data_IF_166889691556
#
_entry.id   IF_166889691556
#
_cell.length_a   1.000
_cell.length_b   1.000
_cell.length_c   1.000
_cell.angle_alpha   90.00
_cell.angle_beta   90.00
_cell.angle_gamma   90.00
#
_symmetry.space_group_name_H-M   'P 1'
#
loop_
_entity.id
_entity.type
_entity.pdbx_description
1 polymer ?
#
# COMPACT_ATOMS: atom_id res chain seq x y z
N UNK A 1 -0.19 -4.78 16.18
CA UNK A 1 -0.70 -3.88 16.85
C UNK A 1 -2.05 -4.37 17.75
N UNK A 2 -2.19 -4.25 18.67
CA UNK A 2 -3.10 -5.37 19.29
C UNK A 2 -4.35 -4.58 19.29
N UNK A 3 -5.44 -5.00 18.69
CA UNK A 3 -6.74 -3.98 18.22
C UNK A 3 -7.50 -4.17 19.40
N UNK A 4 -7.40 -5.12 20.39
CA UNK A 4 -7.98 -5.03 21.48
C UNK A 4 -7.15 -3.45 23.01
N UNK A 5 -6.41 -3.37 22.58
CA UNK A 5 -5.91 -2.15 22.95
C UNK A 5 -6.50 -0.18 22.93
N UNK A 6 -6.83 -0.62 21.46
CA UNK A 6 -7.35 0.78 20.83
C UNK A 6 -9.19 0.57 21.38
N UNK A 7 -9.81 -0.28 21.57
CA UNK A 7 -10.99 -0.49 21.67
C UNK A 7 -11.46 -0.43 23.42
N UNK A 8 -10.25 -0.91 24.28
CA UNK A 8 -10.51 -1.07 25.69
C UNK A 8 -10.16 0.16 26.41
N UNK A 9 -9.96 1.19 25.66
CA UNK A 9 -10.08 2.53 26.25
C UNK A 9 -11.53 3.42 26.43
N UNK A 10 -11.84 4.12 27.68
CA UNK A 10 -13.12 4.91 27.73
C UNK A 10 -13.35 5.98 26.57
N UNK A 11 -14.33 5.69 25.57
CA UNK A 11 -14.73 6.64 24.81
C UNK A 11 -14.45 7.97 25.00
N UNK A 12 -14.01 8.66 24.65
CA UNK A 12 -13.22 10.25 24.59
C UNK A 12 -14.63 10.99 23.67
N UNK A 13 -15.62 11.84 24.42
CA UNK A 13 -16.47 12.91 23.93
C UNK A 13 -16.22 14.37 24.11
N UNK A 14 -16.55 14.99 22.98
CA UNK A 14 -16.17 16.49 22.90
C UNK A 14 -17.46 16.93 23.45
N UNK A 15 -17.84 17.78 24.51
CA UNK A 15 -18.95 18.60 24.72
C UNK A 15 -18.73 19.91 24.16
N UNK A 16 -19.13 20.47 23.50
CA UNK A 16 -18.98 22.38 22.93
C UNK A 16 -20.94 22.89 23.09
N UNK A 17 -20.63 23.80 24.03
CA UNK A 17 -21.72 24.55 24.69
C UNK A 17 -21.33 25.79 24.99
N UNK A 18 -21.70 27.00 25.20
CA UNK A 18 -21.17 28.51 25.31
C UNK A 18 -21.77 28.35 27.06
N UNK A 19 -22.54 27.81 27.21
CA UNK A 19 -23.33 27.83 28.74
C UNK A 19 -22.54 26.61 29.64
N UNK A 20 -21.42 27.50 30.62
CA UNK A 20 -21.03 26.59 31.01
C UNK A 20 -21.28 25.67 32.06
N UNK A 21 -22.93 26.02 32.54
CA UNK A 21 -23.88 25.22 32.97
C UNK A 21 -24.38 24.13 32.49
N UNK A 22 -24.27 23.79 31.24
CA UNK A 22 -24.97 22.88 30.26
C UNK A 22 -23.20 22.23 29.83
N UNK A 23 -22.43 22.65 29.95
CA UNK A 23 -21.18 21.56 30.13
C UNK A 23 -20.98 21.26 31.12
N UNK A 24 -21.03 21.57 32.41
CA UNK A 24 -21.01 21.01 33.54
C UNK A 24 -22.18 19.90 33.70
N UNK A 25 -23.05 20.14 33.38
CA UNK A 25 -24.43 18.57 33.28
C UNK A 25 -24.02 18.29 32.61
N UNK A 26 -23.45 18.03 31.33
CA UNK A 26 -23.13 16.90 30.39
C UNK A 26 -22.02 16.00 30.97
N UNK A 27 -20.84 17.03 31.43
CA UNK A 27 -19.91 16.43 31.99
C UNK A 27 -20.14 15.78 32.87
N UNK A 28 -21.06 15.74 33.69
CA UNK A 28 -21.25 14.93 35.04
C UNK A 28 -22.41 13.71 34.89
N UNK A 29 -22.91 13.61 33.96
CA UNK A 29 -23.85 12.89 33.03
C UNK A 29 -23.07 11.63 32.29
N UNK A 30 -22.14 12.39 31.74
CA UNK A 30 -21.43 11.50 30.61
C UNK A 30 -20.18 10.55 31.73
N UNK A 31 -19.40 11.18 32.76
CA UNK A 31 -18.31 11.11 33.55
C UNK A 31 -19.41 9.61 34.08
N UNK A 32 -20.19 9.88 34.99
CA UNK A 32 -21.01 9.10 35.60
C UNK A 32 -21.03 7.99 34.36
N UNK A 33 -20.92 7.78 33.06
CA UNK A 33 -21.37 6.86 32.14
C UNK A 33 -20.14 6.57 32.01
N UNK A 34 -18.86 6.28 32.36
CA UNK A 34 -17.69 5.90 32.34
C UNK A 34 -17.14 6.45 30.74
N UNK A 35 -17.86 7.77 30.52
CA UNK A 35 -16.85 8.42 29.13
C UNK A 35 -15.56 9.32 29.84
N UNK A 36 -14.95 9.51 29.46
CA UNK A 36 -13.55 10.79 29.31
C UNK A 36 -14.33 11.54 28.30
N UNK A 37 -14.68 12.95 29.46
CA UNK A 37 -15.11 14.19 28.58
C UNK A 37 -14.14 15.28 28.31
N UNK A 38 -14.10 15.86 26.91
CA UNK A 38 -13.84 17.17 27.00
C UNK A 38 -14.47 18.20 26.42
N UNK A 39 -14.55 19.50 27.11
CA UNK A 39 -15.79 20.31 27.23
C UNK A 39 -14.79 21.86 26.55
N UNK A 40 -15.52 22.71 25.63
CA UNK A 40 -15.21 23.71 24.87
C UNK A 40 -16.32 24.92 24.77
N UNK A 41 -15.99 25.99 25.21
CA UNK A 41 -17.08 26.98 25.51
C UNK A 41 -17.42 27.76 24.35
N UNK A 42 -16.90 27.25 22.87
CA UNK A 42 -17.37 27.60 21.44
C UNK A 42 -16.90 26.75 20.14
N UNK A 43 -17.01 26.86 19.13
CA UNK A 43 -16.88 26.37 18.32
C UNK A 43 -15.31 25.77 18.07
N UNK A 44 -14.07 27.20 17.44
CA UNK A 44 -12.95 27.39 17.12
C UNK A 44 -12.43 26.27 18.28
N UNK A 45 -12.54 26.78 19.46
CA UNK A 45 -11.90 25.83 20.71
C UNK A 45 -12.10 24.33 19.92
N UNK A 46 -13.68 23.85 20.16
CA UNK A 46 -13.69 22.60 20.03
C UNK A 46 -13.42 21.88 19.09
N UNK A 47 -12.93 22.69 18.04
CA UNK A 47 -12.30 21.92 16.51
C UNK A 47 -10.93 21.98 17.05
N UNK A 48 -10.00 22.77 17.62
CA UNK A 48 -9.04 22.80 18.18
C UNK A 48 -8.23 21.85 18.90
N UNK A 49 -9.39 21.22 19.20
CA UNK A 49 -9.24 20.12 20.64
C UNK A 49 -9.82 18.86 19.92
N UNK A 50 -10.58 18.78 18.81
CA UNK A 50 -11.21 17.20 18.15
C UNK A 50 -9.65 17.17 16.69
N UNK A 51 -8.72 18.40 16.22
CA UNK A 51 -7.87 18.00 15.24
C UNK A 51 -6.69 17.65 16.24
N UNK A 52 -6.75 18.05 17.75
CA UNK A 52 -5.17 17.95 18.07
C UNK A 52 -5.50 16.42 18.99
N UNK A 53 -6.45 15.88 18.69
CA UNK A 53 -6.66 14.69 19.51
C UNK A 53 -8.14 14.43 18.94
N UNK A 54 -8.86 13.55 17.95
CA UNK A 54 -10.07 13.23 17.77
C UNK A 54 -10.97 12.51 18.81
N UNK A 55 -12.18 13.31 19.13
CA UNK A 55 -13.27 12.13 20.03
C UNK A 55 -13.98 11.22 19.31
N UNK A 56 -14.43 10.30 19.92
CA UNK A 56 -15.41 9.07 19.68
C UNK A 56 -16.67 9.63 19.24
N UNK A 57 -17.12 10.68 19.79
CA UNK A 57 -18.93 11.34 19.50
C UNK A 57 -18.15 12.88 19.83
N UNK A 58 -18.83 13.70 19.22
CA UNK A 58 -19.09 15.13 19.76
C UNK A 58 -20.77 15.20 19.70
N UNK A 59 -20.79 15.96 21.41
CA UNK A 59 -22.42 17.21 21.39
C UNK A 59 -21.96 18.77 21.46
N UNK A 60 -22.77 19.01 20.44
CA UNK A 60 -22.93 20.47 19.86
C UNK A 60 -23.68 21.54 20.11
N UNK A 61 -23.71 22.23 20.91
CA UNK A 61 -24.78 23.48 20.95
C UNK A 61 -24.48 24.14 19.84
N UNK A 62 -25.62 24.58 19.01
CA UNK A 62 -26.20 25.52 17.90
C UNK A 62 -25.30 26.55 18.30
N UNK A 63 -25.71 27.13 19.55
CA UNK A 63 -25.77 28.84 18.99
C UNK A 63 -24.58 28.84 20.39
N UNK A 64 -23.14 29.08 19.37
CA UNK A 64 -21.91 29.38 20.34
C UNK A 64 -21.21 31.01 19.95
N UNK A 65 -20.64 31.67 20.28
CA UNK A 65 -20.15 32.53 19.96
C UNK A 65 -18.85 31.84 18.58
N UNK A 66 -18.11 32.69 18.15
CA UNK A 66 -16.58 32.78 17.25
C UNK A 66 -17.19 31.97 16.13
N UNK A 67 -17.37 30.41 16.19
CA UNK A 67 -17.62 29.26 15.61
C UNK A 67 -19.55 28.78 15.68
N UNK A 68 -20.38 28.75 15.34
CA UNK A 68 -21.51 27.92 15.49
C UNK A 68 -21.55 26.35 15.56
N UNK A 69 -22.61 25.59 16.15
CA UNK A 69 -22.83 24.37 16.21
C UNK A 69 -22.45 23.93 14.55
N UNK A 70 -23.10 24.16 13.43
CA UNK A 70 -23.77 23.74 12.25
C UNK A 70 -21.85 24.26 11.72
N UNK A 71 -20.67 25.23 11.58
CA UNK A 71 -20.06 25.49 11.17
C UNK A 71 -18.63 24.66 11.62
N UNK A 72 -19.01 24.17 13.02
CA UNK A 72 -17.95 22.59 13.46
C UNK A 72 -18.18 21.78 12.97
N UNK A 73 -19.97 21.30 12.70
CA UNK A 73 -20.05 19.99 12.46
C UNK A 73 -19.32 19.98 11.15
N UNK A 74 -20.15 21.07 10.26
CA UNK A 74 -19.57 21.08 8.56
C UNK A 74 -17.58 21.16 8.95
N UNK A 75 -16.66 21.39 9.68
CA UNK A 75 -15.99 21.58 9.93
C UNK A 75 -14.94 20.04 10.18
N UNK A 76 -15.65 19.70 11.13
CA UNK A 76 -15.16 17.97 11.66
C UNK A 76 -15.51 17.06 10.58
N UNK A 77 -16.98 17.32 9.85
CA UNK A 77 -17.19 16.20 8.52
C UNK A 77 -15.92 16.39 7.02
N UNK A 78 -15.73 17.68 6.73
CA UNK A 78 -14.58 18.00 6.26
C UNK A 78 -13.40 17.31 6.17
N UNK A 79 -13.10 17.32 7.77
CA UNK A 79 -11.05 17.02 8.30
C UNK A 79 -11.42 15.46 8.02
N UNK A 80 -10.07 14.88 7.22
CA UNK A 80 -10.02 13.37 7.30
C UNK A 80 -9.63 12.63 8.35
N UNK A 81 -9.23 13.45 9.65
CA UNK A 81 -9.10 12.83 11.08
C UNK A 81 -10.44 12.45 12.21
N UNK A 82 -11.49 13.42 11.24
CA UNK A 82 -13.23 13.39 12.48
C UNK A 82 -14.14 13.21 11.24
N UNK A 83 -14.02 13.37 10.43
CA UNK A 83 -15.06 13.06 9.35
C UNK A 83 -16.05 11.81 9.77
N UNK A 84 -15.09 10.76 10.72
CA UNK A 84 -16.48 9.72 10.86
C UNK A 84 -16.78 9.98 12.46
N UNK A 85 -16.45 11.23 13.20
CA UNK A 85 -16.99 11.35 14.14
C UNK A 85 -18.44 11.48 14.25
N UNK A 86 -19.17 11.01 15.19
CA UNK A 86 -20.75 11.22 15.22
C UNK A 86 -20.72 12.67 15.99
N UNK A 87 -21.67 13.48 15.35
CA UNK A 87 -21.77 14.47 15.91
C UNK A 87 -23.15 14.93 16.15
N UNK A 88 -23.72 15.18 17.70
CA UNK A 88 -24.78 15.24 17.64
C UNK A 88 -24.94 16.59 18.31
N UNK A 89 -26.41 17.32 17.36
CA UNK A 89 -26.59 18.66 17.82
C UNK A 89 -27.43 18.85 18.94
N UNK A 90 -27.27 19.61 19.97
CA UNK A 90 -28.09 19.70 21.32
C UNK A 90 -29.05 21.56 20.82
N UNK A 91 -29.83 21.28 20.82
CA UNK A 91 -30.52 23.01 20.67
C UNK A 91 -31.86 22.92 20.86
N UNK A 92 -32.25 24.36 20.97
CA UNK A 92 -33.44 25.10 21.89
C UNK A 92 -34.49 24.66 20.74
N UNK A 93 -34.43 24.36 19.69
CA UNK A 93 -35.07 24.15 18.02
C UNK A 93 -35.99 23.80 18.14
N UNK A 94 -37.17 24.52 18.02
CA UNK A 94 -38.75 24.08 17.56
C UNK A 94 -39.13 24.24 16.31
N UNK A 95 -38.53 24.45 15.63
CA UNK A 95 -38.46 24.47 14.20
C UNK A 95 -37.68 23.42 13.07
N UNK A 96 -38.84 22.65 12.05
CA UNK A 96 -38.26 21.97 11.25
C UNK A 96 -37.25 22.16 10.31
N UNK A 97 -36.96 23.47 9.72
CA UNK A 97 -35.77 24.44 9.37
C UNK A 97 -34.51 24.07 9.66
N UNK A 98 -34.61 24.09 11.31
CA UNK A 98 -33.70 23.92 11.88
C UNK A 98 -33.07 22.44 12.11
N UNK A 99 -33.84 21.25 11.98
CA UNK A 99 -33.52 19.89 11.90
C UNK A 99 -33.10 19.51 10.68
N UNK A 100 -33.54 20.06 9.50
CA UNK A 100 -32.99 20.06 8.38
C UNK A 100 -31.98 20.55 7.95
N UNK A 101 -31.53 21.47 8.68
CA UNK A 101 -29.92 21.94 7.69
C UNK A 101 -28.60 21.25 8.82
N UNK A 102 -28.99 20.65 10.16
CA UNK A 102 -28.71 20.08 11.18
C UNK A 102 -27.82 18.78 9.85
N UNK A 103 -29.04 18.32 9.65
CA UNK A 103 -28.33 16.96 8.73
C UNK A 103 -28.19 17.46 7.43
N UNK A 104 -28.26 18.45 6.89
CA UNK A 104 -27.70 19.15 5.76
C UNK A 104 -26.32 18.86 5.72
N UNK A 105 -25.86 20.03 7.00
CA UNK A 105 -24.41 20.00 7.38
C UNK A 105 -23.92 18.64 7.68
N UNK A 106 -24.69 17.47 7.96
CA UNK A 106 -23.57 16.23 8.10
C UNK A 106 -24.11 15.99 9.44
N UNK A 107 -24.63 16.42 10.37
CA UNK A 107 -24.71 15.72 11.58
C UNK A 107 -26.25 14.15 11.55
N UNK A 108 -25.04 13.49 12.54
CA UNK A 108 -25.64 12.15 12.70
C UNK A 108 -27.12 12.21 13.55
N UNK A 109 -26.82 13.17 14.34
CA UNK A 109 -28.78 13.01 15.48
C UNK A 109 -28.47 14.52 15.96
N UNK A 110 -29.74 14.49 16.37
CA UNK A 110 -29.85 15.90 17.66
C UNK A 110 -30.74 15.66 18.80
N UNK A 111 -30.36 16.39 19.60
CA UNK A 111 -31.21 16.60 20.78
C UNK A 111 -31.77 17.90 21.43
N UNK A 112 -33.30 18.06 21.49
CA UNK A 112 -33.70 19.27 21.42
C UNK A 112 -33.62 19.33 23.12
N UNK A 113 -33.44 20.42 23.79
CA UNK A 113 -33.62 21.24 25.28
C UNK A 113 -35.31 21.41 25.74
N UNK A 114 -35.42 20.67 26.63
CA UNK A 114 -34.65 20.72 27.92
C UNK A 114 -34.56 19.01 27.80
N UNK A 115 -33.20 18.26 27.87
CA UNK A 115 -33.15 16.91 27.39
C UNK A 115 -33.57 15.94 28.25
N UNK A 116 -33.61 14.61 28.73
CA UNK A 116 -33.72 14.15 29.52
C UNK A 116 -32.30 12.98 29.34
N UNK A 117 -31.57 12.68 30.79
CA UNK A 117 -30.19 12.16 30.89
C UNK A 117 -30.39 10.75 30.06
N UNK A 118 -31.36 10.02 30.25
CA UNK A 118 -31.74 8.93 29.69
C UNK A 118 -31.79 8.64 27.88
N UNK A 119 -32.35 9.94 27.59
CA UNK A 119 -32.30 10.05 26.34
C UNK A 119 -30.57 10.47 25.69
N UNK A 120 -30.74 11.14 26.04
CA UNK A 120 -29.21 11.87 25.82
C UNK A 120 -27.96 10.52 25.57
N UNK A 121 -28.11 9.83 27.10
CA UNK A 121 -27.21 8.50 27.09
C UNK A 121 -27.36 7.48 26.12
N UNK A 122 -28.74 7.38 25.85
CA UNK A 122 -29.00 6.21 24.84
C UNK A 122 -28.69 6.38 23.56
N UNK A 123 -28.59 7.50 23.10
CA UNK A 123 -28.16 8.30 21.75
C UNK A 123 -27.11 8.42 21.64
N UNK A 124 -26.30 8.48 22.49
CA UNK A 124 -24.94 8.58 23.03
C UNK A 124 -24.12 6.94 22.67
N UNK A 125 -24.57 6.30 23.62
CA UNK A 125 -24.29 4.71 23.73
C UNK A 125 -24.31 4.07 21.75
N UNK A 126 -25.70 4.69 21.19
CA UNK A 126 -26.15 4.02 19.82
C UNK A 126 -24.72 4.66 18.83
N UNK A 127 -24.37 6.20 18.99
CA UNK A 127 -23.40 6.92 18.29
C UNK A 127 -22.10 6.05 18.29
N UNK A 128 -21.77 5.94 19.55
CA UNK A 128 -20.43 5.21 19.81
C UNK A 128 -20.35 4.25 18.97
N UNK A 129 -21.26 2.98 19.92
CA UNK A 129 -21.35 1.67 18.84
C UNK A 129 -20.75 1.35 17.42
N UNK A 130 -21.87 2.64 16.43
CA UNK A 130 -21.26 2.98 14.92
C UNK A 130 -19.95 3.23 15.04
N UNK A 131 -19.89 4.27 15.62
CA UNK A 131 -18.34 4.54 15.58
C UNK A 131 -16.83 3.79 15.80
N UNK A 132 -17.41 2.83 17.13
CA UNK A 132 -16.74 1.17 17.13
C UNK A 132 -16.30 0.70 16.15
N UNK A 133 -17.67 0.50 15.59
CA UNK A 133 -17.46 -0.72 14.63
C UNK A 133 -17.02 -0.37 13.09
N UNK A 134 -17.03 1.59 12.41
CA UNK A 134 -16.48 1.94 11.65
C UNK A 134 -14.96 2.20 11.74
N UNK A 135 -14.61 2.54 13.49
CA UNK A 135 -13.09 2.08 13.62
C UNK A 135 -12.05 0.68 13.47
N UNK A 136 -13.24 -0.66 13.97
CA UNK A 136 -12.97 -1.40 13.43
C UNK A 136 -12.75 -2.06 11.49
N UNK A 137 -13.82 -1.55 11.42
CA UNK A 137 -14.02 -1.89 9.83
C UNK A 137 -12.71 -0.97 8.96
N UNK A 138 -12.38 0.15 9.37
CA UNK A 138 -10.95 0.91 9.21
C UNK A 138 -9.59 0.15 9.43
N UNK A 139 -9.39 -0.16 10.75
CA UNK A 139 -8.35 -1.03 11.66
C UNK A 139 -8.10 -2.61 10.76
N UNK A 140 -9.26 -2.79 10.43
CA UNK A 140 -8.96 -4.02 9.50
C UNK A 140 -8.17 -4.19 8.17
N UNK A 141 -9.23 -2.82 7.64
CA UNK A 141 -8.92 -2.49 6.02
C UNK A 141 -7.69 -2.11 6.01
N UNK A 142 -6.94 -1.57 7.08
CA UNK A 142 -5.76 -1.24 6.81
C UNK A 142 -4.23 -2.47 7.22
N UNK A 143 -4.89 -3.60 7.98
CA UNK A 143 -4.34 -5.01 8.16
C UNK A 143 -4.61 -5.59 6.98
N UNK A 144 -5.05 -5.25 6.29
CA UNK A 144 -5.93 -6.50 5.11
C UNK A 144 -4.70 -5.87 3.85
N UNK A 145 -4.65 -4.10 4.04
CA UNK A 145 -3.92 -3.51 3.16
C UNK A 145 -2.31 -4.22 3.01
N UNK A 146 -1.68 -4.12 4.22
CA UNK A 146 -0.28 -4.02 4.74
C UNK A 146 -0.22 -5.65 4.89
N UNK A 147 -1.12 -6.74 4.82
CA UNK A 147 -1.07 -8.08 4.33
C UNK A 147 -0.89 -7.98 3.15
N UNK A 148 -1.54 -7.15 1.69
CA UNK A 148 -1.77 -7.72 1.02
C UNK A 148 -0.43 -7.06 0.17
N UNK A 149 -0.14 -5.83 0.36
CA UNK A 149 1.35 -5.28 -0.08
C UNK A 149 2.54 -6.10 0.04
N UNK A 150 2.66 -7.39 0.79
CA UNK A 150 3.89 -8.58 1.09
C UNK A 150 3.38 -9.20 0.26
N UNK A 151 2.47 -9.47 -0.28
CA UNK A 151 1.95 -10.36 -1.61
C UNK A 151 2.15 -10.13 -2.88
N UNK A 152 1.66 -8.52 -3.41
CA UNK A 152 1.48 -7.93 -4.63
C UNK A 152 2.08 -7.15 -4.17
N UNK A 153 2.54 -5.84 -5.74
CA UNK A 153 3.27 -5.02 -5.45
C UNK A 153 2.67 -3.88 -5.08
N UNK A 154 2.77 -2.53 -4.82
CA UNK A 154 1.88 -1.62 -4.16
C UNK A 154 1.32 -1.16 -5.27
N UNK A 155 1.77 -1.30 -6.44
CA UNK A 155 1.12 -0.52 -7.73
C UNK A 155 -0.17 -1.62 -7.88
N UNK A 156 0.02 -2.96 -7.94
CA UNK A 156 -1.00 -3.82 -8.47
C UNK A 156 -2.03 -3.68 -7.11
N UNK A 157 -1.92 -3.46 -6.25
CA UNK A 157 -2.71 -3.64 -5.09
C UNK A 157 -3.88 -2.47 -4.88
N UNK A 158 -3.20 -1.29 -5.09
CA UNK A 158 -4.38 0.02 -5.45
C UNK A 158 -5.04 -0.43 -6.76
N UNK A 159 -4.35 -0.86 -7.66
CA UNK A 159 -5.11 -1.02 -8.40
C UNK A 159 -6.69 -2.24 -8.33
N UNK A 160 -6.08 -3.44 -7.95
CA UNK A 160 -7.26 -4.08 -7.36
C UNK A 160 -7.94 -3.22 -6.70
N UNK A 161 -7.60 -3.09 -5.78
CA UNK A 161 -8.83 -2.63 -4.53
C UNK A 161 -9.22 -1.23 -5.05
N UNK A 162 -9.64 -0.55 -6.63
CA UNK A 162 -10.25 0.23 -7.01
C UNK A 162 -11.52 -0.46 -7.79
N UNK A 163 -11.19 -1.25 -8.23
CA UNK A 163 -12.16 -2.51 -9.10
C UNK A 163 -11.60 -3.81 -8.91
N UNK A 164 -12.23 -4.26 -7.79
CA UNK A 164 -11.75 -5.76 -7.44
C UNK A 164 -12.54 -6.85 -8.65
N UNK A 165 -13.44 -6.61 -8.38
CA UNK A 165 -14.37 -7.64 -10.01
C UNK A 165 -13.51 -7.52 -10.69
N UNK A 166 -13.14 -6.29 -11.96
CA UNK A 166 -12.30 -6.39 -12.73
C UNK A 166 -11.02 -6.67 -12.73
N UNK A 167 -10.39 -6.19 -11.55
CA UNK A 167 -8.92 -6.74 -11.68
C UNK A 167 -8.49 -8.18 -10.93
N UNK A 168 -9.49 -9.15 -10.15
CA UNK A 168 -9.31 -10.74 -9.95
C UNK A 168 -9.78 -11.50 -11.08
N UNK A 169 -10.26 -10.76 -11.90
CA UNK A 169 -10.89 -12.11 -13.00
C UNK A 169 -9.42 -12.69 -14.06
N UNK A 170 -9.69 -13.82 -13.72
CA UNK A 170 -8.88 -14.95 -14.78
C UNK A 170 -8.86 -14.66 -16.24
N UNK A 171 -7.34 -14.17 -16.65
CA UNK A 171 -7.07 -13.49 -18.14
C UNK A 171 -6.10 -12.62 -17.82
N UNK A 172 -6.07 -12.11 -18.84
CA UNK A 172 -5.29 -11.22 -19.48
C UNK A 172 -4.91 -10.72 -20.44
N UNK A 173 -4.46 -9.12 -20.63
CA UNK A 173 -4.42 -8.58 -21.85
C UNK A 173 -3.11 -8.79 -22.76
N UNK A 174 -3.16 -8.82 -23.69
CA UNK A 174 -1.86 -8.69 -24.76
C UNK A 174 -1.34 -6.66 -24.64
N UNK A 175 -0.11 -7.16 -24.08
CA UNK A 175 0.57 -6.03 -24.01
C UNK A 175 2.19 -6.14 -23.99
N UNK A 176 2.74 -4.86 -24.41
CA UNK A 176 3.99 -4.92 -24.60
C UNK A 176 4.97 -5.01 -23.04
N UNK A 177 5.99 -5.56 -23.10
CA UNK A 177 6.68 -6.03 -21.68
C UNK A 177 8.06 -6.21 -21.69
N UNK A 178 8.44 -5.23 -20.95
CA UNK A 178 10.15 -6.16 -20.67
C UNK A 178 10.08 -6.94 -19.23
N UNK A 179 10.29 -8.19 -19.74
CA UNK A 179 10.77 -9.52 -18.85
C UNK A 179 11.84 -9.02 -18.23
N UNK A 180 12.10 -9.00 -16.63
CA UNK A 180 13.73 -9.16 -16.31
C UNK A 180 13.40 -10.95 -15.50
N UNK A 181 14.98 -11.50 -15.78
CA UNK A 181 14.83 -12.54 -14.89
C UNK A 181 16.48 -11.85 -14.24
N UNK A 182 16.45 -12.70 -13.13
CA UNK A 182 18.00 -12.42 -12.19
C UNK A 182 18.08 -13.95 -11.62
N UNK A 183 19.42 -14.33 -11.16
CA UNK A 183 19.96 -15.35 -10.45
C UNK A 183 21.26 -15.76 -9.89
N UNK A 184 21.18 -15.79 -8.77
CA UNK A 184 22.12 -15.86 -8.07
C UNK A 184 23.15 -16.85 -8.67
N UNK A 185 24.30 -17.03 -8.89
CA UNK A 185 25.75 -17.76 -9.54
C UNK A 185 26.27 -18.03 -8.62
N UNK A 186 26.66 -19.36 -8.28
CA UNK A 186 27.00 -19.62 -6.97
C UNK A 186 26.58 -20.69 -6.23
N UNK A 187 25.75 -19.81 -5.72
CA UNK A 187 24.08 -20.19 -5.08
C UNK A 187 23.92 -21.94 -4.54
N UNK A 188 23.61 -22.61 -5.47
CA UNK A 188 24.35 -23.95 -5.45
C UNK A 188 24.99 -24.66 -4.31
N UNK A 189 26.36 -24.24 -4.94
CA UNK A 189 27.73 -24.64 -4.12
C UNK A 189 27.41 -23.73 -2.55
N UNK A 190 26.62 -22.82 -2.44
CA UNK A 190 25.96 -21.81 -1.10
C UNK A 190 25.39 -22.77 -0.21
N UNK A 191 24.34 -23.77 -0.68
CA UNK A 191 23.19 -24.37 -0.03
C UNK A 191 24.40 -25.85 0.42
N UNK A 192 25.52 -26.23 0.12
CA UNK A 192 26.13 -27.16 -0.02
C UNK A 192 27.04 -26.99 1.42
N UNK A 193 27.56 -25.85 1.59
CA UNK A 193 28.45 -25.46 3.27
C UNK A 193 27.63 -24.58 3.86
N UNK A 194 26.24 -24.42 4.02
CA UNK A 194 25.61 -23.76 5.16
C UNK A 194 24.65 -24.34 5.20
N UNK A 195 23.60 -24.02 6.39
CA UNK A 195 22.70 -24.39 7.04
C UNK A 195 21.43 -23.82 6.63
N UNK A 196 19.97 -24.37 6.74
CA UNK A 196 19.15 -24.00 6.15
C UNK A 196 18.28 -22.88 6.87
N UNK A 197 18.82 -22.73 7.85
CA UNK A 197 18.21 -21.03 8.35
C UNK A 197 19.35 -20.29 7.78
N UNK A 198 21.25 -20.29 8.04
CA UNK A 198 21.44 -19.21 7.02
C UNK A 198 21.21 -19.17 6.24
N UNK A 199 20.88 -20.48 5.07
CA UNK A 199 20.11 -20.20 3.64
C UNK A 199 19.49 -18.68 3.81
N UNK A 200 18.20 -19.75 4.14
CA UNK A 200 17.11 -18.20 4.54
C UNK A 200 17.41 -16.79 4.45
N UNK A 201 18.19 -17.01 5.70
CA UNK A 201 18.40 -15.69 6.07
C UNK A 201 19.31 -14.92 4.79
N UNK A 202 20.26 -15.48 4.76
CA UNK A 202 21.06 -14.79 2.87
C UNK A 202 20.02 -14.71 2.11
N UNK A 203 19.07 -15.42 1.59
CA UNK A 203 18.10 -15.62 0.48
C UNK A 203 17.50 -14.45 1.08
N UNK A 204 16.93 -14.19 2.05
CA UNK A 204 15.66 -12.92 2.57
C UNK A 204 16.69 -11.66 2.60
N UNK A 205 17.82 -11.65 2.64
CA UNK A 205 18.72 -10.45 2.65
C UNK A 205 18.75 -9.90 1.42
N UNK A 206 19.36 -10.84 0.34
CA UNK A 206 19.42 -10.56 -1.32
C UNK A 206 18.08 -9.95 -1.94
N UNK A 207 16.91 -10.86 -1.75
CA UNK A 207 15.77 -10.69 -1.96
C UNK A 207 15.29 -9.71 -2.08
N UNK A 208 15.50 -8.99 -0.22
CA UNK A 208 14.97 -7.89 0.17
C UNK A 208 16.02 -6.49 -0.66
N UNK A 209 17.09 -6.71 -1.00
CA UNK A 209 17.90 -5.19 -1.85
C UNK A 209 17.20 -5.97 -3.00
N UNK A 210 17.02 -6.33 -3.75
CA UNK A 210 16.90 -6.67 -5.55
C UNK A 210 15.71 -6.58 -5.87
N UNK A 211 14.45 -6.88 -5.13
CA UNK A 211 13.29 -6.62 -4.66
C UNK A 211 12.69 -5.33 -4.83
N UNK A 212 13.75 -4.29 -3.64
CA UNK A 212 13.30 -2.78 -3.61
C UNK A 212 13.73 -2.27 -5.23
N UNK A 213 15.08 -2.56 -5.77
CA UNK A 213 15.32 -1.74 -6.92
C UNK A 213 14.17 -2.07 -7.98
N UNK A 214 13.74 -3.21 -7.98
CA UNK A 214 12.15 -3.15 -8.76
C UNK A 214 11.21 -2.26 -8.98
N UNK A 215 10.44 -1.96 -7.59
CA UNK A 215 10.01 -0.89 -7.09
C UNK A 215 10.11 0.66 -6.82
N UNK A 216 11.37 0.64 -7.25
CA UNK A 216 12.32 2.18 -7.12
C UNK A 216 12.17 2.09 -8.55
N UNK A 217 12.54 1.69 -9.61
CA UNK A 217 11.77 1.78 -10.72
C UNK A 217 10.69 1.29 -11.73
N UNK A 218 10.03 1.23 -10.41
CA UNK A 218 8.63 1.21 -10.88
C UNK A 218 8.32 -0.34 -11.84
N UNK A 219 9.13 -0.90 -11.57
CA UNK A 219 9.14 -2.35 -12.04
C UNK A 219 8.08 -3.47 -11.40
N UNK A 220 7.12 -4.30 -11.73
CA UNK A 220 6.01 -5.18 -11.39
C UNK A 220 7.32 -6.39 -10.90
N UNK A 221 7.13 -6.71 -9.04
CA UNK A 221 7.74 -8.11 -8.69
C UNK A 221 6.30 -9.27 -9.17
N UNK A 222 6.99 -10.36 -10.09
CA UNK A 222 6.43 -11.71 -10.28
C UNK A 222 6.66 -12.31 -9.04
N UNK A 223 7.77 -13.15 -9.29
CA UNK A 223 7.99 -14.16 -8.20
C UNK A 223 9.33 -14.63 -7.75
N UNK A 224 9.67 -15.27 -6.69
CA UNK A 224 10.76 -16.21 -6.69
C UNK A 224 10.68 -16.75 -7.04
N UNK A 225 11.77 -17.66 -7.62
CA UNK A 225 12.37 -18.77 -8.66
C UNK A 225 13.47 -19.27 -8.04
N UNK A 226 13.47 -20.24 -6.63
CA UNK A 226 14.49 -20.55 -5.85
C UNK A 226 15.61 -19.51 -5.69
N UNK A 227 16.64 -19.62 -6.10
CA UNK A 227 17.61 -18.33 -5.97
C UNK A 227 17.63 -17.48 -7.10
N UNK A 228 16.78 -17.18 -7.64
CA UNK A 228 16.53 -16.24 -8.49
C UNK A 228 14.89 -15.80 -8.46
N UNK A 229 14.44 -14.71 -9.14
CA UNK A 229 13.09 -13.88 -9.18
C UNK A 229 13.55 -13.63 -10.55
N UNK A 230 11.40 -13.14 -11.21
CA UNK A 230 10.94 -12.69 -12.28
C UNK A 230 10.41 -11.48 -11.54
N UNK A 231 10.54 -10.23 -12.50
CA UNK A 231 9.99 -8.77 -12.24
C UNK A 231 9.70 -8.27 -13.69
N UNK A 232 8.90 -7.70 -14.41
CA UNK A 232 8.09 -7.28 -15.74
C UNK A 232 7.93 -5.37 -15.88
N UNK A 233 7.95 -4.98 -16.56
CA UNK A 233 7.96 -3.74 -16.98
C UNK A 233 6.65 -3.19 -17.81
N UNK A 234 5.95 -2.77 -17.94
CA UNK A 234 4.48 -2.05 -18.49
C UNK A 234 3.79 -2.73 -18.07
N UNK A 235 3.42 -3.58 -17.41
CA UNK A 235 2.19 -3.70 -16.17
C UNK A 235 2.40 -3.42 -15.30
N UNK A 236 1.23 -3.16 -14.28
CA UNK A 236 -0.16 -2.64 -14.45
C UNK A 236 0.06 -1.13 -15.30
N UNK A 237 0.96 -0.65 -14.79
CA UNK A 237 1.33 1.06 -15.04
C UNK A 237 2.51 0.65 -16.22
N UNK A 238 1.78 1.15 -17.43
CA UNK A 238 3.12 1.41 -18.75
C UNK A 238 3.27 2.48 -18.65
N UNK A 239 4.70 2.60 -19.81
CA UNK A 239 5.46 4.36 -20.06
C UNK A 239 6.26 3.60 -21.25
N UNK A 240 6.18 5.05 -21.58
CA UNK A 240 7.40 4.58 -22.76
C UNK A 240 8.28 4.37 -22.45
N UNK A 241 9.12 4.49 -21.32
CA UNK A 241 10.59 4.02 -20.51
C UNK A 241 10.31 2.79 -20.21
N UNK A 242 9.73 1.91 -20.48
CA UNK A 242 9.82 0.20 -19.62
C UNK A 242 10.59 0.03 -19.63
N UNK A 243 11.14 -0.59 -20.90
CA UNK A 243 12.47 -1.34 -21.48
C UNK A 243 13.41 -0.33 -20.65
N UNK A 244 13.80 0.82 -20.60
CA UNK A 244 14.78 2.03 -19.81
C UNK A 244 15.22 1.64 -18.64
N UNK A 245 14.07 1.71 -17.79
CA UNK A 245 13.39 1.67 -16.54
C UNK A 245 14.35 0.55 -16.19
N UNK A 246 13.36 -1.03 -16.61
CA UNK A 246 14.10 -2.50 -16.70
C UNK A 246 15.43 -2.72 -16.69
N UNK A 247 16.47 -2.06 -17.60
CA UNK A 247 18.03 -1.77 -17.77
C UNK A 247 18.13 -1.17 -16.57
N UNK A 248 17.81 0.19 -16.42
CA UNK A 248 18.76 0.69 -15.22
C UNK A 248 18.08 -0.02 -13.83
N UNK A 249 17.22 -0.76 -13.78
CA UNK A 249 16.77 -2.05 -12.32
C UNK A 249 18.13 -2.71 -13.14
N UNK A 250 18.67 -3.46 -13.46
CA UNK A 250 19.20 -4.69 -13.80
C UNK A 250 20.71 -3.98 -13.46
N UNK A 251 20.87 -2.90 -13.85
CA UNK A 251 22.30 -2.04 -13.75
C UNK A 251 22.75 -1.88 -11.96
N UNK A 252 21.48 -1.26 -11.47
CA UNK A 252 21.47 -0.84 -10.09
C UNK A 252 21.59 -1.96 -9.17
N UNK A 253 20.54 -3.06 -9.85
CA UNK A 253 20.87 -4.39 -8.87
C UNK A 253 21.67 -4.81 -9.17
N UNK A 254 22.97 -5.04 -9.89
CA UNK A 254 24.59 -5.46 -9.83
C UNK A 254 24.97 -4.76 -8.86
N UNK A 255 25.33 -3.49 -8.36
CA UNK A 255 25.71 -2.32 -7.96
C UNK A 255 25.37 -2.79 -6.32
N UNK A 256 24.21 -2.84 -6.19
CA UNK A 256 23.80 -3.58 -4.96
C UNK A 256 24.10 -4.75 -3.93
N UNK A 257 23.74 -5.87 -5.56
CA UNK A 257 24.17 -6.95 -4.46
C UNK A 257 25.89 -7.17 -4.80
N UNK A 258 26.96 -6.64 -5.80
CA UNK A 258 27.70 -6.39 -5.19
C UNK A 258 28.52 -5.50 -3.74
N UNK A 259 27.75 -4.43 -3.70
CA UNK A 259 27.80 -3.69 -1.74
C UNK A 259 27.39 -5.03 -0.77
N UNK A 260 26.12 -5.17 -0.97
CA UNK A 260 25.75 -6.70 0.16
C UNK A 260 26.88 -7.73 -0.08
N UNK A 261 27.51 -8.06 -0.41
CA UNK A 261 28.76 -9.13 -1.08
C UNK A 261 29.83 -8.84 -0.20
N UNK A 262 30.34 -7.02 -0.06
CA UNK A 262 31.22 -6.93 0.34
C UNK A 262 31.05 -6.40 1.81
N UNK A 263 30.25 -6.24 1.96
CA UNK A 263 29.62 -5.70 3.47
C UNK A 263 29.58 -6.93 4.35
N UNK A 264 28.94 -8.42 3.56
CA UNK A 264 28.77 -9.34 4.87
C UNK A 264 30.18 -10.14 4.33
N UNK A 265 31.54 -10.20 3.73
CA UNK A 265 32.26 -10.49 4.84
C UNK A 265 32.78 -11.80 3.44
N UNK A 266 33.39 -12.83 3.71
CA UNK A 266 34.05 -13.90 3.08
C UNK A 266 32.75 -14.98 2.63
N UNK A 267 31.84 -15.11 3.09
CA UNK A 267 30.71 -16.08 3.08
C UNK A 267 29.73 -15.80 1.17
N UNK A 268 30.09 -14.69 1.14
CA UNK A 268 29.69 -13.90 0.24
C UNK A 268 29.72 -13.93 -1.29
N UNK A 269 31.53 -13.69 -0.93
CA UNK A 269 32.36 -13.30 -1.63
C UNK A 269 32.56 -14.29 -3.58
N UNK A 270 32.12 -15.42 -3.52
CA UNK A 270 32.08 -16.04 -4.30
C UNK A 270 30.47 -16.32 -5.57
N UNK A 271 30.01 -15.36 -4.71
CA UNK A 271 28.53 -15.37 -5.69
C UNK A 271 28.66 -13.92 -6.45
N UNK A 272 27.54 -14.32 -7.63
CA UNK A 272 27.72 -13.05 -8.83
C UNK A 272 25.91 -13.25 -8.60
N UNK A 273 25.75 -12.25 -9.42
CA UNK A 273 24.26 -11.76 -10.34
C UNK A 273 24.44 -12.03 -11.52
N UNK A 274 23.34 -12.94 -11.66
CA UNK A 274 23.52 -12.98 -13.62
C UNK A 274 22.10 -12.71 -13.96
N UNK A 275 21.92 -11.66 -14.81
CA UNK A 275 20.36 -11.06 -15.37
C UNK A 275 20.07 -11.33 -16.82
N UNK A 276 19.09 -11.49 -17.23
CA UNK A 276 18.35 -11.81 -18.71
C UNK A 276 17.42 -10.79 -18.83
N UNK A 277 17.22 -9.85 -19.54
CA UNK A 277 16.25 -8.73 -20.20
C UNK A 277 15.28 -9.62 -21.62
N UNK A 278 14.15 -9.64 -22.04
CA UNK A 278 13.64 -9.05 -23.66
C UNK A 278 12.67 -8.51 -23.11
N UNK A 279 12.04 -7.30 -24.23
CA UNK A 279 10.98 -7.26 -24.47
C UNK A 279 10.20 -7.59 -25.58
N UNK A 280 9.00 -7.75 -25.72
CA UNK A 280 8.04 -8.18 -26.27
C UNK A 280 6.73 -8.22 -26.09
N UNK A 281 5.61 -8.50 -26.98
CA UNK A 281 4.31 -8.69 -26.38
C UNK A 281 4.00 -10.26 -25.96
N UNK A 282 3.36 -9.84 -24.81
CA UNK A 282 2.92 -10.88 -23.81
C UNK A 282 1.59 -11.04 -23.52
N UNK A 283 1.20 -11.82 -22.66
CA UNK A 283 -0.22 -11.82 -22.26
C UNK A 283 0.13 -11.54 -20.67
N UNK A 284 -0.40 -10.58 -20.23
CA UNK A 284 -0.24 -9.65 -18.90
C UNK A 284 -1.83 -10.02 -17.99
N UNK A 285 -1.56 -10.61 -16.88
CA UNK A 285 -2.58 -10.92 -16.67
C UNK A 285 -3.20 -11.65 -15.19
N UNK A 286 -3.75 -12.27 -14.26
CA UNK A 286 -4.09 -13.34 -13.54
C UNK A 286 -4.22 -14.49 -14.01
N UNK A 287 -3.31 -15.32 -13.80
CA UNK A 287 -3.36 -16.99 -14.50
C UNK A 287 -3.10 -17.71 -13.14
N UNK A 288 -4.16 -18.86 -13.47
CA UNK A 288 -4.66 -19.75 -12.22
C UNK A 288 -6.05 -20.46 -12.29
N UNK A 289 -6.06 -20.49 -11.02
CA UNK A 289 -7.82 -21.08 -10.81
C UNK A 289 -8.49 -20.12 -9.85
N UNK A 290 -9.51 -20.20 -9.67
CA UNK A 290 -10.56 -19.54 -8.44
C UNK A 290 -9.90 -19.51 -7.20
N UNK A 291 -9.45 -20.04 -7.14
CA UNK A 291 -8.21 -20.47 -5.51
C UNK A 291 -7.46 -20.05 -5.48
N UNK A 292 -6.48 -19.77 -6.58
CA UNK A 292 -5.22 -19.55 -6.56
C UNK A 292 -4.47 -19.05 -7.41
N UNK A 293 -3.92 -18.05 -8.03
CA UNK A 293 -3.91 -16.41 -8.98
C UNK A 293 -2.61 -16.19 -8.32
N UNK A 294 -2.06 -16.24 -9.48
CA UNK A 294 -0.79 -15.16 -10.08
C UNK A 294 -0.91 -13.97 -10.85
N UNK A 295 -0.84 -13.03 -10.73
CA UNK A 295 -0.78 -11.78 -11.86
C UNK A 295 0.32 -11.67 -12.02
N UNK A 296 0.78 -12.48 -13.63
CA UNK A 296 2.00 -13.13 -14.06
C UNK A 296 1.78 -12.39 -15.14
N UNK A 297 2.93 -12.56 -16.07
CA UNK A 297 3.20 -12.54 -17.51
C UNK A 297 3.65 -13.87 -18.22
N UNK A 298 2.90 -14.60 -19.73
CA UNK A 298 2.88 -15.65 -20.13
C UNK A 298 3.23 -15.14 -21.35
N UNK A 299 3.90 -15.85 -21.82
CA UNK A 299 4.56 -15.37 -23.80
C UNK A 299 5.82 -16.08 -24.01
N UNK A 300 6.55 -16.10 -25.16
CA UNK A 300 7.47 -16.59 -25.53
C UNK A 300 8.46 -15.46 -24.92
N UNK A 301 7.92 -14.04 -24.88
CA UNK A 301 8.81 -13.32 -24.37
C UNK A 301 9.62 -13.58 -22.83
N UNK A 302 8.94 -14.56 -21.68
CA UNK A 302 9.15 -14.73 -20.91
C UNK A 302 10.62 -15.92 -21.12
N UNK A 303 10.07 -16.83 -22.15
CA UNK A 303 10.80 -18.10 -22.20
C UNK A 303 12.28 -17.45 -22.78
N UNK A 304 12.62 -16.09 -23.60
CA UNK A 304 13.75 -15.30 -24.31
C UNK A 304 14.65 -14.98 -23.17
N UNK A 305 13.83 -14.00 -22.23
CA UNK A 305 14.68 -13.62 -21.29
C UNK A 305 15.28 -14.37 -20.23
N UNK A 306 14.48 -15.67 -19.88
CA UNK A 306 14.86 -16.48 -18.87
C UNK A 306 16.29 -17.13 -19.43
N UNK A 307 16.33 -17.66 -20.74
CA UNK A 307 17.05 -18.10 -21.55
C UNK A 307 18.51 -17.27 -21.45
N UNK A 308 18.10 -15.86 -21.33
CA UNK A 308 19.45 -15.07 -21.65
C UNK A 308 20.19 -15.42 -20.24
N UNK A 309 19.56 -14.92 -19.29
CA UNK A 309 19.25 -14.74 -18.26
C UNK A 309 20.27 -16.48 -17.81
N UNK A 310 19.66 -17.22 -18.02
CA UNK A 310 20.57 -18.62 -17.89
C UNK A 310 21.89 -19.07 -18.33
N UNK A 311 22.23 -18.20 -19.75
CA UNK A 311 23.73 -17.98 -20.24
C UNK A 311 24.71 -16.74 -19.48
N UNK A 312 23.37 -15.63 -19.06
CA UNK A 312 24.40 -14.65 -18.13
C UNK A 312 25.61 -15.29 -16.60
N UNK A 313 26.77 -15.05 -17.05
CA UNK A 313 27.55 -15.19 -16.26
C UNK A 313 27.40 -14.37 -14.81
N UNK A 314 28.01 -14.63 -14.01
CA UNK A 314 28.14 -13.49 -12.25
C UNK A 314 28.67 -12.21 -12.79
N UNK A 315 27.65 -11.38 -12.17
CA UNK A 315 28.13 -10.05 -12.97
C UNK A 315 28.24 -9.46 -14.08
N UNK A 316 27.21 -10.29 -14.96
CA UNK A 316 26.38 -9.93 -16.16
C UNK A 316 25.20 -9.42 -16.48
N UNK A 317 24.68 -8.25 -17.63
CA UNK A 317 23.36 -8.13 -17.80
C UNK A 317 23.51 -8.58 -19.66
N UNK A 318 22.73 -9.64 -19.95
CA UNK A 318 22.23 -9.74 -21.27
C UNK A 318 20.98 -9.26 -21.44
N UNK A 319 20.74 -8.98 -22.99
CA UNK A 319 19.46 -8.41 -23.29
C UNK A 319 19.31 -8.70 -24.85
N UNK A 320 18.28 -9.14 -24.94
CA UNK A 320 17.69 -8.61 -27.01
C UNK A 320 17.91 -7.59 -27.18
N UNK A 321 18.33 -7.85 -28.98
CA UNK A 321 18.07 -6.54 -29.60
C UNK A 321 16.56 -5.65 -29.36
N UNK A 322 15.76 -6.37 -29.14
CA UNK A 322 14.13 -5.82 -28.94
C UNK A 322 14.20 -4.95 -28.01
N UNK A 323 14.99 -5.27 -26.89
CA UNK A 323 15.54 -4.38 -25.92
C UNK A 323 16.16 -3.62 -26.03
N UNK A 324 17.91 -3.87 -26.61
CA UNK A 324 18.47 -2.54 -26.69
C UNK A 324 18.05 -1.58 -28.06
N UNK A 325 16.77 -2.30 -28.64
CA UNK A 325 16.22 -0.78 -29.77
C UNK A 325 15.59 -0.03 -28.48
N UNK A 326 15.00 0.01 -27.70
CA UNK A 326 14.01 0.56 -26.93
C UNK A 326 14.83 1.33 -25.48
N UNK A 327 16.22 1.42 -25.74
CA UNK A 327 16.94 2.01 -24.34
C UNK A 327 18.26 3.00 -25.32
N UNK A 328 17.90 4.20 -24.45
CA UNK A 328 18.52 5.36 -24.70
C UNK A 328 20.03 5.60 -23.74
N UNK A 329 20.81 5.64 -24.54
CA UNK A 329 22.42 6.17 -23.97
C UNK A 329 22.93 4.77 -23.59
N UNK A 330 22.79 3.86 -23.42
CA UNK A 330 23.40 2.50 -23.11
C UNK A 330 25.01 1.63 -24.30
N UNK A 331 25.70 1.82 -22.99
CA UNK A 331 27.01 0.80 -24.00
C UNK A 331 26.60 -0.66 -24.06
N UNK A 332 26.80 -0.91 -24.53
CA UNK A 332 26.61 -2.55 -24.90
C UNK A 332 27.57 -3.18 -25.93
N UNK A 333 28.00 -4.74 -25.55
CA UNK A 333 28.64 -5.57 -26.67
C UNK A 333 28.06 -6.51 -27.50
N UNK A 334 27.79 -6.38 -28.51
CA UNK A 334 27.01 -7.05 -29.14
C UNK A 334 27.35 -8.26 -29.48
N UNK A 335 26.94 -9.58 -29.27
CA UNK A 335 26.65 -10.76 -28.95
C UNK A 335 25.67 -11.77 -30.20
N UNK A 336 26.40 -11.25 -31.47
CA UNK A 336 25.74 -12.08 -32.58
C UNK A 336 25.72 -13.95 -32.56
N UNK A 337 24.38 -13.96 -33.27
CA UNK A 337 24.00 -16.07 -33.67
C UNK A 337 23.94 -16.54 -32.59
N UNK A 338 23.07 -16.00 -30.93
CA UNK A 338 23.34 -16.60 -30.11
C UNK A 338 22.43 -17.85 -30.30
N UNK A 339 22.67 -19.19 -29.99
CA UNK A 339 21.38 -20.05 -29.97
C UNK A 339 20.83 -20.52 -29.14
N UNK A 340 19.62 -20.11 -28.55
CA UNK A 340 19.55 -20.35 -27.15
C UNK A 340 18.71 -21.90 -26.65
N UNK A 341 18.46 -22.59 -25.97
CA UNK A 341 18.15 -23.91 -25.93
C UNK A 341 16.46 -23.46 -26.18
N UNK A 342 15.78 -24.74 -27.05
CA UNK A 342 14.79 -24.76 -27.87
C UNK A 342 14.31 -23.21 -28.56
N UNK A 343 15.27 -22.64 -28.60
CA UNK A 343 14.70 -21.59 -29.68
C UNK A 343 14.86 -21.88 -31.31
N UNK A 344 14.19 -21.79 -31.98
CA UNK A 344 13.95 -22.50 -32.99
C UNK A 344 15.12 -21.62 -34.13
N UNK A 345 14.86 -19.89 -33.83
CA UNK A 345 16.10 -19.37 -34.84
C UNK A 345 17.11 -18.48 -33.84
N UNK A 346 18.82 -18.80 -34.20
CA UNK A 346 19.27 -17.56 -32.77
C UNK A 346 18.79 -16.36 -32.90
N UNK A 347 18.85 -15.75 -31.58
CA UNK A 347 19.31 -14.59 -31.48
C UNK A 347 20.02 -13.86 -31.48
N UNK A 348 19.96 -12.17 -31.63
CA UNK A 348 21.05 -10.98 -31.49
C UNK A 348 20.34 -10.73 -30.06
N UNK A 349 21.81 -11.06 -29.46
CA UNK A 349 22.05 -10.41 -27.67
C UNK A 349 22.74 -9.45 -27.58
N UNK A 350 22.33 -8.55 -26.68
CA UNK A 350 23.64 -7.33 -25.81
C UNK A 350 23.93 -7.59 -24.84
N UNK A 351 25.20 -8.00 -23.97
CA UNK A 351 26.03 -7.50 -23.39
C UNK A 351 26.15 -6.29 -22.28
N UNK A 352 25.05 -5.69 -21.71
CA UNK A 352 25.33 -4.18 -20.91
C UNK A 352 27.05 -4.40 -20.68
N UNK A 353 26.97 -2.80 -20.96
CA UNK A 353 28.57 -2.54 -19.97
C UNK A 353 28.14 -1.19 -18.85
N UNK A 354 28.37 -1.46 -18.09
CA UNK A 354 28.28 -0.71 -16.37
C UNK A 354 29.77 -0.83 -15.97
N UNK A 355 29.91 0.15 -14.63
CA UNK A 355 31.20 0.20 -14.26
C UNK A 355 30.69 -1.00 -12.77
N UNK A 356 32.15 -1.42 -12.67
CA UNK A 356 32.18 -1.88 -11.52
C UNK A 356 32.86 -1.86 -10.53
#
# INVERSE_FOLDING_TARGET
MDLTEIFDRPARILVADDDWLNRDLLKTYLTKAGYEVVTAADGQTALELALQSPPDLALVDVQMPRMNGLELCAALKSSPGTRFVPVVIVTALDSEEEELKAIEVGADDFIIKPYRSLVLLTRVRSLLRIKRLNDEIEAYNRLLRQVLDRFVAEDVTDIILTDPERYLQLGGELRPVTVLFADIRGFSRFTEVHTAPQVIETLNRIFEVLSQVVFTHRGTFDKYLGDGFMAFYGAPVAGEDDAQRAVNSAIEMQHRFQELCEQTGEDLADLGLGIGLHTGEAVVGNIGSERVMDYTVVGYVVNVAKRLQEIAKGCQILMSEDTFKQVEDLEAEKLDHLQLLHLKEPITAYLVEFDR
#
